data_IF_375173302562
#
_entry.id   IF_375173302562
#
_cell.length_a   1.000
_cell.length_b   1.000
_cell.length_c   1.000
_cell.angle_alpha   90.00
_cell.angle_beta   90.00
_cell.angle_gamma   90.00
#
_symmetry.space_group_name_H-M   'P 1'
#
loop_
_entity.id
_entity.type
_entity.pdbx_description
1 polymer ?
#
# COMPACT_ATOMS: atom_id res chain seq x y z
N UNK A 1 -9.00 -16.53 -15.64
CA UNK A 1 -10.65 -16.11 -16.50
C UNK A 1 -10.41 -15.75 -17.61
N UNK A 2 -10.57 -15.71 -18.56
CA UNK A 2 -11.07 -15.04 -19.95
C UNK A 2 -12.33 -14.37 -19.52
N UNK A 3 -12.52 -12.80 -19.75
CA UNK A 3 -13.84 -11.98 -19.86
C UNK A 3 -14.89 -12.75 -20.70
N UNK A 4 -14.66 -13.35 -21.63
CA UNK A 4 -15.60 -14.02 -22.48
C UNK A 4 -16.29 -15.28 -22.17
N UNK A 5 -15.01 -15.68 -21.51
CA UNK A 5 -15.72 -16.81 -20.91
C UNK A 5 -16.97 -16.90 -19.88
N UNK A 6 -17.16 -15.46 -19.18
CA UNK A 6 -18.22 -14.91 -18.35
C UNK A 6 -19.65 -14.49 -19.11
N UNK A 7 -20.92 -14.45 -19.21
CA UNK A 7 -22.11 -14.39 -19.62
C UNK A 7 -22.00 -12.34 -19.11
N UNK A 8 -22.49 -11.90 -20.12
CA UNK A 8 -22.29 -10.31 -20.60
C UNK A 8 -22.64 -9.66 -18.95
N UNK A 9 -24.17 -10.26 -18.37
CA UNK A 9 -24.52 -9.54 -17.44
C UNK A 9 -23.58 -9.59 -15.93
N UNK A 10 -22.87 -11.11 -15.63
CA UNK A 10 -21.85 -11.10 -15.24
C UNK A 10 -20.60 -10.13 -14.64
N UNK A 11 -19.82 -9.68 -16.39
CA UNK A 11 -19.03 -9.06 -16.40
C UNK A 11 -19.37 -7.94 -16.17
N UNK A 12 -20.53 -7.04 -16.54
CA UNK A 12 -21.34 -6.01 -15.96
C UNK A 12 -21.22 -5.38 -14.34
N UNK A 13 -21.63 -6.63 -13.89
CA UNK A 13 -21.96 -6.55 -12.76
C UNK A 13 -20.78 -6.65 -11.87
N UNK A 14 -19.62 -7.50 -12.00
CA UNK A 14 -18.41 -7.34 -11.65
C UNK A 14 -17.91 -6.01 -12.13
N UNK A 15 -17.69 -5.38 -13.19
CA UNK A 15 -17.09 -4.41 -13.28
C UNK A 15 -17.76 -2.80 -12.53
N UNK A 16 -19.10 -2.80 -12.79
CA UNK A 16 -19.72 -2.06 -12.22
C UNK A 16 -19.14 -1.92 -10.03
N UNK A 17 -19.23 -2.87 -9.51
CA UNK A 17 -18.79 -3.66 -8.18
C UNK A 17 -17.14 -3.12 -7.87
N UNK A 18 -16.43 -3.87 -8.98
CA UNK A 18 -15.07 -3.26 -9.27
C UNK A 18 -15.07 -1.52 -9.26
N UNK A 19 -15.33 -0.96 -9.99
CA UNK A 19 -15.30 0.56 -9.90
C UNK A 19 -15.51 1.37 -8.86
N UNK A 20 -16.91 0.79 -7.75
CA UNK A 20 -16.95 1.00 -6.73
C UNK A 20 -16.10 0.86 -5.66
N UNK A 21 -16.02 -0.80 -5.68
CA UNK A 21 -15.09 -0.61 -4.45
C UNK A 21 -13.45 -0.33 -4.56
N UNK A 22 -13.30 -0.33 -6.08
CA UNK A 22 -11.85 0.98 -6.25
C UNK A 22 -12.01 1.60 -5.53
N UNK A 23 -12.91 3.11 -6.59
CA UNK A 23 -13.12 4.52 -5.56
C UNK A 23 -13.05 4.15 -4.15
N UNK A 24 -13.58 3.47 -3.37
CA UNK A 24 -13.69 3.53 -2.08
C UNK A 24 -11.55 3.02 -1.44
N UNK A 25 -11.37 2.48 -2.16
CA UNK A 25 -9.59 1.95 -1.94
C UNK A 25 -8.84 2.94 -2.28
N UNK A 26 -9.13 3.70 -3.37
CA UNK A 26 -8.36 4.76 -3.44
C UNK A 26 -8.60 5.78 -2.08
N UNK A 27 -9.63 6.45 -1.70
CA UNK A 27 -9.57 6.69 -0.39
C UNK A 27 -8.82 6.91 0.34
N UNK A 28 -8.28 5.14 0.78
CA UNK A 28 -7.74 4.88 1.68
C UNK A 28 -6.22 3.92 1.09
N UNK A 29 -5.48 4.20 0.18
CA UNK A 29 -4.52 4.03 -0.61
C UNK A 29 -3.11 3.26 0.26
N UNK A 30 -3.08 3.91 1.78
CA UNK A 30 -2.37 3.91 2.17
C UNK A 30 -2.36 2.53 3.51
N UNK A 31 -3.91 2.22 3.80
CA UNK A 31 -4.45 1.15 4.53
C UNK A 31 -4.90 -0.08 4.23
N UNK A 32 -4.49 -0.24 2.78
CA UNK A 32 -5.40 -0.92 1.99
C UNK A 32 -4.30 -1.71 0.76
N UNK A 33 -3.90 -2.41 0.22
CA UNK A 33 -3.82 -3.52 -1.22
C UNK A 33 -4.86 -4.14 -1.91
N UNK A 34 -4.33 -3.61 -3.36
CA UNK A 34 -5.65 -4.21 -4.02
C UNK A 34 -5.25 -5.20 -4.80
N UNK A 35 -5.21 -6.27 -4.55
CA UNK A 35 -4.87 -7.50 -5.64
C UNK A 35 -5.64 -8.29 -6.36
N UNK A 36 -5.56 -9.49 -7.02
CA UNK A 36 -6.56 -10.13 -7.55
C UNK A 36 -6.13 -11.82 -7.62
N UNK A 37 -7.26 -12.63 -6.71
CA UNK A 37 -7.15 -13.89 -6.58
C UNK A 37 -6.71 -14.81 -8.21
N UNK A 38 -6.54 -16.03 -7.59
CA UNK A 38 -6.34 -16.80 -8.87
C UNK A 38 -7.55 -16.90 -9.65
N UNK A 39 -8.53 -16.89 -9.55
CA UNK A 39 -9.79 -16.83 -10.18
C UNK A 39 -9.19 -15.40 -11.50
N UNK A 40 -8.90 -13.86 -10.90
CA UNK A 40 -9.23 -12.75 -11.39
C UNK A 40 -9.94 -12.27 -10.53
N UNK A 41 -10.54 -12.68 -9.67
CA UNK A 41 -11.68 -11.62 -8.83
C UNK A 41 -10.71 -10.70 -7.94
N UNK A 42 -11.58 -9.64 -7.87
CA UNK A 42 -10.73 -8.14 -7.22
C UNK A 42 -10.51 -8.85 -5.60
N UNK A 43 -9.65 -8.57 -4.77
CA UNK A 43 -9.29 -9.32 -3.11
C UNK A 43 -8.31 -7.68 -2.97
N UNK A 44 -8.48 -7.11 -1.62
CA UNK A 44 -8.32 -5.90 -0.92
C UNK A 44 -7.73 -7.25 0.36
N UNK A 45 -5.75 -6.64 0.50
CA UNK A 45 -5.36 -6.75 1.45
C UNK A 45 -5.16 -5.90 2.99
N UNK A 46 -4.93 -5.97 3.88
CA UNK A 46 -4.59 -5.08 4.65
C UNK A 46 -2.95 -4.82 4.28
N UNK A 47 -2.62 -3.12 4.66
CA UNK A 47 -0.96 -3.25 4.06
C UNK A 47 -0.30 -3.51 5.07
N UNK A 48 -0.75 -4.06 6.50
CA UNK A 48 0.54 -4.70 7.13
C UNK A 48 0.97 -5.82 6.42
N UNK A 49 2.04 -6.22 6.33
CA UNK A 49 2.63 -7.52 6.33
C UNK A 49 2.38 -8.52 7.34
N UNK A 50 2.12 -8.08 8.74
CA UNK A 50 2.22 -9.00 9.64
C UNK A 50 0.59 -9.52 9.72
N UNK A 51 -0.27 -8.98 9.29
CA UNK A 51 -1.18 -8.64 9.12
C UNK A 51 -2.04 -10.15 7.81
N UNK A 52 -3.07 -10.49 8.11
CA UNK A 52 -4.15 -11.32 7.61
C UNK A 52 -5.63 -11.15 7.31
N UNK A 53 -5.54 -10.15 7.01
CA UNK A 53 -6.78 -9.32 6.91
C UNK A 53 -7.14 -9.00 5.31
N UNK A 54 -8.40 -9.46 5.46
CA UNK A 54 -8.25 -9.42 3.69
C UNK A 54 -10.56 -9.43 3.57
N UNK A 55 -10.27 -8.79 2.25
CA UNK A 55 -11.32 -8.58 1.72
C UNK A 55 -11.48 -8.82 0.89
N UNK A 56 -12.26 -10.39 0.26
CA UNK A 56 -12.26 -11.09 -0.90
C UNK A 56 -12.98 -11.21 -2.06
N UNK A 57 -13.52 -11.11 -3.39
CA UNK A 57 -14.71 -11.60 -3.93
C UNK A 57 -14.00 -12.91 -4.30
N UNK A 58 -14.57 -14.13 -3.53
CA UNK A 58 -14.59 -15.81 -4.08
C UNK A 58 -15.43 -15.81 -5.32
N UNK A 59 -16.18 -15.46 -5.23
CA UNK A 59 -17.17 -16.16 -6.24
C UNK A 59 -18.45 -15.21 -6.82
N UNK A 60 -19.00 -15.57 -7.71
CA UNK A 60 -20.23 -14.49 -8.35
C UNK A 60 -21.24 -15.97 -8.78
N UNK A 61 -22.54 -15.43 -8.36
CA UNK A 61 -23.84 -16.50 -9.13
C UNK A 61 -24.81 -15.74 -9.28
N UNK A 62 -25.86 -16.08 -9.85
CA UNK A 62 -26.92 -15.48 -10.55
C UNK A 62 -28.38 -16.78 -10.22
N UNK A 63 -28.83 -16.92 -8.91
CA UNK A 63 -29.87 -17.26 -8.86
C UNK A 63 -31.00 -16.86 -9.33
N UNK A 64 -31.27 -16.98 -10.76
CA UNK A 64 -32.18 -16.27 -11.71
C UNK A 64 -31.57 -15.23 -12.05
N UNK A 65 -31.93 -13.74 -12.07
CA UNK A 65 -31.14 -12.74 -12.50
C UNK A 65 -30.73 -11.66 -11.48
N UNK A 66 -30.73 -12.13 -10.09
CA UNK A 66 -29.96 -11.01 -9.62
C UNK A 66 -28.55 -11.47 -8.61
N UNK A 67 -27.59 -10.93 -9.00
CA UNK A 67 -26.19 -11.31 -9.23
C UNK A 67 -25.95 -10.81 -7.54
N UNK A 68 -25.94 -12.23 -7.04
CA UNK A 68 -25.09 -12.55 -5.74
C UNK A 68 -23.17 -12.47 -5.87
N UNK A 69 -22.90 -12.14 -4.55
CA UNK A 69 -21.79 -12.42 -4.77
C UNK A 69 -21.28 -13.21 -3.38
N UNK A 70 -20.43 -13.77 -3.08
CA UNK A 70 -19.76 -14.42 -1.84
C UNK A 70 -18.53 -13.50 -1.87
N UNK A 71 -18.56 -13.13 -0.86
CA UNK A 71 -17.06 -12.26 -0.30
C UNK A 71 -16.58 -13.41 1.15
N UNK A 72 -15.16 -12.97 1.06
CA UNK A 72 -14.62 -13.64 2.45
C UNK A 72 -13.59 -12.69 2.76
N UNK A 73 -14.08 -12.41 4.31
CA UNK A 73 -13.99 -11.28 4.58
C UNK A 73 -12.97 -11.59 6.43
N UNK A 74 -11.89 -11.17 6.11
CA UNK A 74 -11.43 -11.11 7.63
C UNK A 74 -10.45 -9.72 8.30
N UNK A 75 -10.89 -8.87 9.19
CA UNK A 75 -11.77 -9.54 10.19
C UNK A 75 -13.10 -9.74 10.10
N UNK A 76 -13.72 -11.22 10.55
CA UNK A 76 -14.92 -11.36 10.28
C UNK A 76 -16.13 -10.34 11.26
N UNK A 77 -15.41 -9.88 12.58
CA UNK A 77 -16.06 -9.06 13.32
C UNK A 77 -15.51 -8.58 14.02
N UNK A 78 -15.26 -7.38 14.90
CA UNK A 78 -14.53 -6.78 15.89
C UNK A 78 -14.22 -7.57 16.57
N UNK A 79 -15.20 -8.53 17.07
CA UNK A 79 -14.66 -9.46 18.00
C UNK A 79 -13.89 -10.82 17.45
N UNK A 80 -13.38 -11.19 16.46
CA UNK A 80 -13.03 -11.94 15.81
C UNK A 80 -12.17 -12.01 14.71
N UNK A 81 -10.83 -12.37 14.76
CA UNK A 81 -9.88 -12.26 13.41
C UNK A 81 -10.44 -12.96 12.54
N UNK A 82 -10.84 -14.05 12.70
CA UNK A 82 -11.60 -15.30 11.55
C UNK A 82 -12.17 -14.76 10.36
N UNK A 83 -11.44 -15.28 9.58
CA UNK A 83 -12.28 -14.79 8.22
C UNK A 83 -13.61 -15.71 8.45
N UNK A 84 -14.85 -15.17 7.17
CA UNK A 84 -16.17 -15.33 7.35
C UNK A 84 -16.42 -15.44 5.83
N UNK A 85 -16.96 -16.42 5.28
CA UNK A 85 -17.62 -16.23 3.65
C UNK A 85 -19.17 -15.85 3.76
N UNK A 86 -19.30 -14.73 3.12
CA UNK A 86 -20.80 -13.92 3.08
C UNK A 86 -21.08 -14.02 1.69
N UNK A 87 -22.40 -14.09 1.73
CA UNK A 87 -23.26 -14.16 0.42
C UNK A 87 -24.26 -13.15 0.56
N UNK A 88 -23.84 -12.00 -0.07
CA UNK A 88 -24.46 -10.59 -0.13
C UNK A 88 -24.72 -10.07 -1.93
N UNK A 89 -25.90 -9.41 -2.05
CA UNK A 89 -26.24 -8.46 -3.16
C UNK A 89 -24.91 -7.57 -3.17
N UNK A 90 -24.90 -6.35 -4.37
CA UNK A 90 -24.13 -5.30 -4.75
C UNK A 90 -23.87 -4.68 -3.85
N UNK A 91 -25.36 -4.23 -3.15
CA UNK A 91 -25.44 -2.80 -2.03
C UNK A 91 -24.72 -3.86 -0.88
N UNK A 92 -25.05 -4.24 -0.36
CA UNK A 92 -24.32 -4.88 1.16
C UNK A 92 -22.67 -5.39 1.04
N UNK A 93 -22.13 -5.64 -0.33
CA UNK A 93 -20.93 -5.74 -0.57
C UNK A 93 -20.27 -4.51 -0.29
N UNK A 94 -21.09 -3.71 -0.66
CA UNK A 94 -20.20 -2.29 -0.31
C UNK A 94 -20.40 -1.77 0.98
N UNK A 95 -21.42 -2.11 1.45
CA UNK A 95 -21.54 -1.70 2.99
C UNK A 95 -20.39 -2.82 3.74
N UNK A 96 -20.13 -3.98 3.06
CA UNK A 96 -19.40 -4.73 4.13
C UNK A 96 -18.13 -4.33 3.96
N UNK A 97 -17.52 -3.70 3.05
CA UNK A 97 -16.72 -3.33 2.55
C UNK A 97 -15.98 -2.13 3.33
N UNK A 98 -16.98 -0.84 3.00
CA UNK A 98 -16.70 0.25 4.67
C UNK A 98 -16.64 -0.25 5.52
N UNK A 99 -17.26 -1.20 6.27
CA UNK A 99 -17.38 -1.70 7.43
C UNK A 99 -15.75 -2.12 7.68
N UNK A 100 -15.48 -3.06 7.02
CA UNK A 100 -14.00 -3.70 7.13
C UNK A 100 -13.16 -2.70 7.03
N UNK A 101 -13.11 -1.62 6.11
CA UNK A 101 -12.14 -0.50 6.55
C UNK A 101 -12.51 0.55 7.18
N UNK A 102 -13.20 0.25 7.92
CA UNK A 102 -13.48 1.20 8.83
C UNK A 102 -12.96 0.67 10.38
N UNK A 103 -13.16 -1.12 10.32
CA UNK A 103 -12.40 -1.65 11.59
C UNK A 103 -10.75 -1.79 11.35
N UNK A 104 -10.24 -1.71 9.85
CA UNK A 104 -9.14 -1.53 9.69
C UNK A 104 -7.99 -0.27 9.60
N UNK A 105 -9.02 0.94 9.72
CA UNK A 105 -9.05 2.44 10.72
C UNK A 105 -9.03 2.60 12.28
N UNK A 106 -9.16 2.00 12.85
CA UNK A 106 -9.43 1.63 13.94
C UNK A 106 -8.13 0.94 14.93
N UNK A 107 -7.62 -0.59 14.04
CA UNK A 107 -6.55 -1.13 14.42
C UNK A 107 -5.35 -0.27 13.86
N UNK A 108 -5.37 0.70 12.68
CA UNK A 108 -4.01 1.23 12.61
C UNK A 108 -3.92 2.11 13.21
N UNK A 109 -4.65 2.90 14.03
CA UNK A 109 -4.65 4.01 15.33
C UNK A 109 -4.95 3.35 16.45
N UNK A 110 -4.53 2.53 16.93
CA UNK A 110 -5.01 1.57 17.91
C UNK A 110 -3.59 0.78 18.40
N UNK A 111 -2.83 1.75 19.63
CA UNK A 111 -1.55 1.57 20.28
C UNK A 111 -1.43 0.31 21.51
N UNK A 112 -0.89 -1.02 21.41
CA UNK A 112 -0.65 -1.41 22.61
C UNK A 112 1.17 -0.72 23.60
N UNK A 113 1.61 -0.60 22.60
CA UNK A 113 2.63 0.65 23.56
C UNK A 113 2.71 2.06 23.09
N UNK A 114 3.57 2.72 24.12
CA UNK A 114 4.15 3.98 23.59
C UNK A 114 5.32 3.68 22.32
N UNK A 115 5.22 2.73 22.19
CA UNK A 115 7.00 2.68 21.11
C UNK A 115 5.95 2.76 19.62
N UNK A 116 5.17 2.02 19.67
CA UNK A 116 4.10 2.34 18.26
C UNK A 116 3.58 3.56 17.90
N UNK A 117 3.30 4.40 19.40
CA UNK A 117 2.93 5.35 18.90
C UNK A 117 4.11 6.11 18.40
N UNK A 118 5.16 6.64 18.78
CA UNK A 118 6.00 7.11 18.34
C UNK A 118 6.76 7.22 16.95
N UNK A 119 6.45 5.15 16.75
CA UNK A 119 7.32 4.73 15.30
C UNK A 119 5.64 5.95 14.26
N UNK A 120 4.64 5.68 14.39
CA UNK A 120 3.58 6.23 13.74
C UNK A 120 3.72 7.67 13.50
N UNK A 121 3.82 8.47 14.56
CA UNK A 121 4.34 9.76 14.44
C UNK A 121 5.38 10.38 14.03
N UNK A 122 5.92 9.63 14.19
CA UNK A 122 7.36 9.43 13.02
C UNK A 122 7.54 9.19 11.58
N UNK A 123 6.37 8.32 11.22
CA UNK A 123 5.78 7.76 9.90
C UNK A 123 4.97 8.84 9.45
N UNK A 124 3.85 9.36 10.01
CA UNK A 124 3.38 10.96 9.97
C UNK A 124 4.27 12.27 9.58
N UNK A 125 5.63 12.09 10.55
CA UNK A 125 6.10 13.23 10.27
C UNK A 125 7.39 13.03 8.70
N UNK A 126 7.42 11.97 8.72
CA UNK A 126 8.15 11.97 7.11
C UNK A 126 7.53 11.48 6.04
N UNK A 127 6.22 11.18 6.35
CA UNK A 127 5.51 11.40 5.07
C UNK A 127 4.95 13.31 4.75
N UNK A 128 4.39 13.95 5.76
CA UNK A 128 4.14 15.16 5.98
C UNK A 128 5.65 15.86 5.02
N UNK A 129 6.75 15.74 5.39
CA UNK A 129 7.96 15.78 4.48
C UNK A 129 8.27 15.26 3.27
N UNK A 130 7.78 14.08 2.89
CA UNK A 130 7.80 13.59 1.60
C UNK A 130 7.00 13.71 1.19
N UNK A 131 5.34 14.45 0.98
CA UNK A 131 4.63 14.29 0.56
C UNK A 131 4.80 15.20 -0.52
N UNK A 132 3.87 14.24 -2.00
CA UNK A 132 3.86 14.79 -3.16
C UNK A 132 2.77 15.68 -3.49
N UNK A 133 3.20 16.79 -4.03
CA UNK A 133 2.09 17.68 -4.14
C UNK A 133 1.42 17.68 -5.57
N UNK A 134 1.43 16.43 -6.41
CA UNK A 134 0.69 15.89 -7.65
C UNK A 134 -0.57 15.39 -7.45
N UNK A 135 -1.36 16.05 -8.58
CA UNK A 135 -3.28 15.28 -8.37
C UNK A 135 -3.05 14.31 -8.84
N UNK A 136 -2.31 13.07 -9.44
CA UNK A 136 -2.66 11.82 -10.10
C UNK A 136 -1.82 10.77 -9.02
N UNK A 137 -1.35 11.46 -8.19
CA UNK A 137 -0.56 10.46 -7.06
C UNK A 137 -1.19 9.50 -6.65
N UNK A 138 -2.04 9.59 -6.70
CA UNK A 138 -3.10 8.55 -6.00
C UNK A 138 -3.24 7.13 -7.32
N UNK A 139 -3.30 7.67 -8.32
CA UNK A 139 -3.89 6.65 -9.83
C UNK A 139 -1.90 6.37 -10.76
N UNK A 140 -1.42 7.61 -10.79
CA UNK A 140 -0.17 6.85 -11.46
C UNK A 140 1.14 6.53 -10.82
N UNK A 141 2.10 5.71 -11.30
CA UNK A 141 3.07 5.79 -10.99
C UNK A 141 4.13 7.19 -11.56
N UNK A 142 5.90 7.06 -10.57
CA UNK A 142 6.28 7.66 -10.92
C UNK A 142 6.87 7.38 -12.27
N UNK A 143 7.34 8.53 -12.83
CA UNK A 143 8.28 8.32 -14.08
C UNK A 143 9.29 7.80 -14.09
N UNK A 144 9.65 7.11 -15.41
CA UNK A 144 11.14 6.05 -15.55
C UNK A 144 11.96 6.63 -14.82
N UNK A 145 12.42 8.24 -14.54
CA UNK A 145 13.62 8.55 -14.62
C UNK A 145 13.24 8.67 -12.93
N UNK A 146 12.32 8.82 -12.27
CA UNK A 146 12.36 8.90 -11.01
C UNK A 146 12.32 7.65 -10.12
N UNK A 147 11.45 6.46 -10.53
CA UNK A 147 11.77 5.14 -10.31
C UNK A 147 13.14 4.60 -10.40
N UNK A 148 13.98 5.19 -11.46
CA UNK A 148 15.54 4.90 -11.25
C UNK A 148 16.23 5.24 -10.22
N UNK A 149 16.06 6.64 -10.19
CA UNK A 149 16.41 7.43 -8.69
C UNK A 149 16.48 6.97 -7.66
N UNK A 150 14.68 6.59 -7.36
CA UNK A 150 14.50 6.03 -6.06
C UNK A 150 15.03 4.41 -5.75
N UNK A 151 15.12 3.45 -7.12
CA UNK A 151 15.51 1.91 -7.19
C UNK A 151 17.23 2.40 -6.53
N UNK A 152 17.60 2.84 -7.38
CA UNK A 152 19.39 3.17 -6.88
C UNK A 152 19.60 4.46 -5.20
N UNK A 153 18.78 4.62 -5.06
CA UNK A 153 18.83 5.27 -3.51
C UNK A 153 18.28 3.73 -2.33
N UNK A 154 17.61 3.37 -2.75
CA UNK A 154 16.74 2.05 -1.97
C UNK A 154 17.90 0.65 -2.01
N UNK A 155 18.72 0.71 -3.38
CA UNK A 155 19.73 -0.08 -3.34
C UNK A 155 20.82 0.37 -2.61
N UNK A 156 21.21 1.25 -2.43
CA UNK A 156 21.88 2.42 -1.60
C UNK A 156 22.25 2.02 -0.12
N UNK A 157 20.62 2.01 0.42
CA UNK A 157 20.08 1.66 1.36
C UNK A 157 20.34 0.32 1.88
N UNK A 158 19.90 -0.35 1.15
CA UNK A 158 19.89 -2.32 1.53
C UNK A 158 21.40 -2.56 1.77
N UNK A 159 22.19 -2.15 0.65
CA UNK A 159 23.59 -2.16 0.78
C UNK A 159 24.68 -1.78 1.94
N UNK A 160 23.93 -1.27 2.63
CA UNK A 160 24.59 -0.08 3.51
C UNK A 160 24.41 -1.04 5.10
N UNK A 161 23.00 -1.46 4.67
CA UNK A 161 22.60 -1.85 5.66
C UNK A 161 22.53 -3.37 6.17
N UNK A 162 22.77 -4.10 5.12
CA UNK A 162 23.13 -5.52 4.98
C UNK A 162 24.09 -6.77 5.71
N UNK A 163 25.41 -5.30 6.66
CA UNK A 163 25.90 -6.06 7.21
C UNK A 163 25.77 -5.89 8.36
N UNK A 164 24.66 -4.74 9.12
CA UNK A 164 23.98 -4.69 10.73
C UNK A 164 23.13 -5.77 10.51
N UNK A 165 22.10 -6.11 9.15
CA UNK A 165 20.81 -6.83 10.00
C UNK A 165 21.50 -8.27 9.91
N UNK A 166 22.34 -8.65 9.78
CA UNK A 166 22.73 -10.11 10.08
C UNK A 166 22.82 -10.59 11.79
N UNK A 167 22.88 -9.37 12.09
CA UNK A 167 23.05 -9.43 14.02
C UNK A 167 21.72 -8.56 14.54
N UNK A 168 21.13 -8.15 13.44
CA UNK A 168 19.60 -6.73 14.19
C UNK A 168 18.67 -7.44 13.03
N UNK A 169 17.94 -7.84 14.20
CA UNK A 169 16.50 -8.24 13.47
C UNK A 169 15.70 -7.49 13.11
N UNK A 170 15.31 -6.20 14.19
CA UNK A 170 15.01 -4.43 13.41
C UNK A 170 15.32 -4.34 12.35
N UNK A 171 16.84 -3.93 11.72
CA UNK A 171 17.41 -3.82 10.66
C UNK A 171 17.19 -5.11 9.60
N UNK A 172 17.48 -6.01 9.76
CA UNK A 172 16.51 -6.96 8.90
C UNK A 172 15.12 -7.14 8.09
N UNK A 173 14.35 -6.50 8.70
CA UNK A 173 12.90 -6.21 8.52
C UNK A 173 12.81 -5.17 8.05
N UNK A 174 13.68 -3.89 8.44
CA UNK A 174 14.16 -3.20 7.22
C UNK A 174 14.35 -3.30 6.05
N UNK A 175 15.36 -3.97 5.96
CA UNK A 175 16.13 -4.78 4.49
C UNK A 175 15.53 -5.60 3.80
N UNK A 176 14.26 -6.10 4.50
CA UNK A 176 13.15 -7.00 3.45
C UNK A 176 12.02 -5.67 3.18
N UNK A 177 11.48 -4.78 3.56
CA UNK A 177 10.83 -4.04 3.57
C UNK A 177 11.05 -3.07 2.41
N UNK A 178 12.34 -2.65 2.45
CA UNK A 178 13.33 -1.77 1.39
C UNK A 178 13.35 -3.18 -0.26
N UNK A 179 13.73 -4.08 -0.09
CA UNK A 179 13.41 -4.80 -1.12
C UNK A 179 12.23 -5.57 -1.65
N UNK A 180 10.84 -5.24 -1.14
CA UNK A 180 9.28 -5.58 -1.27
C UNK A 180 9.23 -4.26 -1.85
N UNK A 181 10.07 -3.07 -1.87
CA UNK A 181 9.16 -1.68 -1.87
C UNK A 181 10.00 -1.56 -3.81
N UNK A 182 11.15 -1.64 -3.92
CA UNK A 182 12.02 -1.99 -5.22
C UNK A 182 11.62 -2.82 -5.87
N UNK A 183 10.96 -4.24 -5.69
CA UNK A 183 9.88 -4.79 -5.98
C UNK A 183 8.70 -4.55 -6.92
N UNK A 184 8.37 -3.15 -6.18
CA UNK A 184 7.02 -2.70 -6.42
C UNK A 184 6.91 -1.15 -7.12
N UNK A 185 8.07 -0.54 -7.49
CA UNK A 185 8.29 1.06 -8.04
C UNK A 185 7.31 1.18 -9.01
N UNK A 186 7.31 0.03 -10.24
CA UNK A 186 6.65 -0.14 -11.76
C UNK A 186 5.43 -0.18 -11.65
N UNK A 187 4.49 -1.04 -10.57
CA UNK A 187 3.66 -1.65 -10.38
C UNK A 187 2.87 -0.96 -9.52
N UNK A 188 2.90 0.34 -8.91
CA UNK A 188 2.13 0.70 -7.81
C UNK A 188 2.27 2.35 -7.40
N UNK A 189 1.13 3.55 -6.89
CA UNK A 189 1.13 4.52 -7.07
C UNK A 189 2.15 5.55 -6.59
N UNK A 190 2.34 6.79 -6.93
CA UNK A 190 3.52 7.44 -6.56
C UNK A 190 2.94 7.47 -4.71
N UNK A 191 1.86 8.03 -4.53
CA UNK A 191 1.26 7.55 -2.72
C UNK A 191 1.91 6.24 -2.17
N UNK A 192 1.54 5.45 -2.58
CA UNK A 192 2.37 4.07 -1.92
C UNK A 192 3.57 4.16 -1.62
N UNK A 193 4.48 4.53 -2.95
CA UNK A 193 5.94 4.45 -2.81
C UNK A 193 6.22 5.64 -1.51
N UNK A 194 5.31 6.59 -1.39
CA UNK A 194 5.94 7.35 -0.61
C UNK A 194 5.81 7.29 1.05
N UNK A 195 4.44 6.84 1.07
CA UNK A 195 3.86 5.87 2.28
C UNK A 195 5.29 4.92 2.83
N UNK A 196 5.54 3.71 1.74
CA UNK A 196 6.38 2.81 2.39
C UNK A 196 7.57 3.84 2.59
N UNK A 197 8.28 4.67 2.04
CA UNK A 197 9.45 4.83 2.56
C UNK A 197 9.30 5.70 3.27
N UNK A 198 8.00 6.93 4.07
CA UNK A 198 7.61 7.41 5.39
C UNK A 198 7.71 6.23 6.56
N UNK A 199 7.52 4.70 6.23
CA UNK A 199 7.73 3.52 7.01
C UNK A 199 9.01 3.42 7.01
N UNK A 200 9.76 3.51 5.44
CA UNK A 200 11.12 2.89 6.22
C UNK A 200 12.38 3.96 6.72
N UNK A 201 11.89 5.08 7.16
CA UNK A 201 12.62 6.26 7.79
C UNK A 201 12.14 6.42 9.10
N UNK A 202 10.80 5.63 9.53
CA UNK A 202 10.38 5.84 11.12
C UNK A 202 10.65 4.71 11.52
N UNK A 203 11.12 3.59 10.83
CA UNK A 203 11.54 2.49 11.38
C UNK A 203 13.29 2.52 11.26
N UNK A 204 13.58 3.67 10.86
CA UNK A 204 15.17 3.72 10.80
C UNK A 204 15.66 4.69 11.85
N UNK A 205 14.70 5.50 11.85
CA UNK A 205 14.99 6.32 13.08
C UNK A 205 14.56 5.60 15.10
N UNK A 206 13.53 4.73 14.39
CA UNK A 206 13.64 4.14 15.91
C UNK A 206 15.01 3.39 15.87
N UNK A 207 15.04 2.41 15.46
CA UNK A 207 17.12 1.48 15.22
C UNK A 207 17.58 2.48 15.39
N UNK A 208 17.88 3.52 15.27
CA UNK A 208 19.37 4.07 15.05
C UNK A 208 18.85 5.68 14.62
N UNK A 209 19.27 6.70 15.11
CA UNK A 209 19.43 8.00 14.48
C UNK A 209 20.56 7.95 13.93
N UNK A 210 22.23 7.92 14.00
CA UNK A 210 22.84 7.29 13.04
C UNK A 210 22.83 6.76 12.05
N UNK A 211 21.90 5.94 11.72
CA UNK A 211 21.75 5.44 10.03
C UNK A 211 20.91 6.37 9.80
N UNK A 212 19.73 6.74 10.66
CA UNK A 212 18.80 8.09 9.79
C UNK A 212 19.86 8.91 9.58
N UNK A 213 20.83 10.06 10.26
CA UNK A 213 21.16 10.65 9.40
C UNK A 213 22.06 10.71 8.17
N UNK A 214 22.57 9.18 8.15
CA UNK A 214 23.46 8.62 6.74
C UNK A 214 22.21 9.17 5.77
N UNK A 215 21.19 8.10 5.86
CA UNK A 215 19.83 8.21 4.70
C UNK A 215 19.89 9.47 4.03
N UNK A 216 18.98 10.30 5.61
CA UNK A 216 18.38 11.46 5.47
C UNK A 216 19.24 12.31 4.53
N UNK A 217 20.60 12.60 4.76
CA UNK A 217 21.52 13.56 4.15
C UNK A 217 21.52 13.27 2.93
N UNK A 218 21.93 11.31 2.70
CA UNK A 218 22.28 11.10 1.05
C UNK A 218 20.33 11.51 0.22
N UNK A 219 19.88 11.28 0.91
CA UNK A 219 18.14 11.16 0.26
C UNK A 219 17.88 12.58 -0.05
N UNK A 220 17.87 13.88 1.12
CA UNK A 220 17.44 14.92 0.87
C UNK A 220 18.65 15.83 -0.29
N UNK A 221 19.65 14.93 -0.26
CA UNK A 221 20.77 16.17 -1.79
C UNK A 221 20.87 15.32 -3.08
N UNK A 222 20.00 14.10 -3.19
CA UNK A 222 19.83 14.01 -4.40
C UNK A 222 18.42 13.14 -4.99
N UNK A 223 17.23 12.53 -3.63
CA UNK A 223 15.85 12.22 -4.30
C UNK A 223 14.97 13.15 -3.74
N UNK A 224 15.16 13.59 -2.93
CA UNK A 224 13.88 14.62 -2.50
C UNK A 224 14.23 15.96 -3.23
N UNK A 225 14.77 16.58 -3.51
CA UNK A 225 14.86 17.60 -4.34
C UNK A 225 14.26 17.47 -5.55
N UNK A 226 14.88 16.08 -6.21
CA UNK A 226 14.28 15.91 -7.99
C UNK A 226 12.68 15.52 -7.36
N UNK A 227 12.07 15.10 -6.76
CA UNK A 227 10.75 14.51 -6.35
C UNK A 227 9.96 15.83 -6.07
N UNK A 228 10.66 16.58 -4.97
CA UNK A 228 9.46 17.44 -4.20
C UNK A 228 9.57 18.67 -5.27
N UNK A 229 10.55 19.04 -6.35
CA UNK A 229 10.79 20.00 -7.38
C UNK A 229 9.59 20.22 -8.23
N UNK A 230 9.04 19.23 -8.72
CA UNK A 230 8.88 18.36 -10.24
C UNK A 230 9.53 19.07 -11.37
N UNK A 231 10.18 19.37 -11.00
CA UNK A 231 11.19 20.35 -12.08
C UNK A 231 12.24 19.76 -12.78
N UNK A 232 12.52 19.28 -13.92
CA UNK A 232 13.70 19.50 -14.47
C UNK A 232 14.08 20.74 -15.62
N UNK A 233 13.07 21.89 -14.86
CA UNK A 233 13.67 23.03 -15.81
C UNK A 233 14.75 23.55 -14.98
N UNK A 234 15.88 23.01 -14.48
CA UNK A 234 16.73 23.53 -13.76
C UNK A 234 18.01 22.50 -14.32
N UNK A 235 17.86 21.56 -15.81
CA UNK A 235 19.16 21.05 -16.33
C UNK A 235 19.20 21.31 -17.54
N UNK A 236 18.28 22.29 -18.31
CA UNK A 236 18.49 23.42 -19.38
C UNK A 236 19.69 24.21 -19.37
N UNK A 237 20.16 24.73 -18.03
CA UNK A 237 21.27 25.37 -17.41
C UNK A 237 22.79 24.53 -17.92
N UNK A 238 22.54 23.44 -18.00
CA UNK A 238 24.36 22.51 -18.12
C UNK A 238 24.55 21.68 -19.63
N UNK A 239 23.65 22.26 -20.61
CA UNK A 239 24.18 21.71 -21.77
C UNK A 239 24.63 22.82 -22.41
#
# INVERSE_FOLDING_TARGET
MNKKDLPLIQLQSLNRLNVQLSKLGVDNDGLIIKTYNEKKLIRFDDNDSSSNFKFELVKLEFPGNTPIFNIDVSPSSQNSNSSLVKRLNEKQVIGEFQQWISWLKVFDKSHLTPEEEFLKNYQEEFYSEFEIIDEDANTSTFSTEQQILIDKYLNYMEVKLLPESKQNEEINEIVEDIKLLRGELGKTTKKKIVTEFSKIFARLRKSSIKLLGEFYEAGKKELFKRLISGGLDELTGLM
#
